data_IF_745251618357
#
_entry.id   IF_745251618357
#
_cell.length_a   1.000
_cell.length_b   1.000
_cell.length_c   1.000
_cell.angle_alpha   90.00
_cell.angle_beta   90.00
_cell.angle_gamma   90.00
#
_symmetry.space_group_name_H-M   'P 1'
#
loop_
_entity.id
_entity.type
_entity.pdbx_description
1 polymer ?
#
# COMPACT_ATOMS: atom_id res chain seq x y z
N UNK A 1 41.99 14.78 28.86
CA UNK A 1 39.99 14.70 28.91
C UNK A 1 39.62 13.75 28.12
N UNK A 2 38.92 12.59 28.24
CA UNK A 2 38.43 11.61 27.33
C UNK A 2 37.20 11.67 27.01
N UNK A 3 36.50 11.87 26.06
CA UNK A 3 35.60 12.14 25.38
C UNK A 3 34.94 10.32 25.09
N UNK A 4 34.26 9.93 25.98
CA UNK A 4 33.44 8.98 25.71
C UNK A 4 32.85 9.01 24.75
N UNK A 5 32.82 8.18 23.35
CA UNK A 5 31.91 7.98 21.76
C UNK A 5 31.12 6.96 22.97
N UNK A 6 29.65 7.99 22.83
CA UNK A 6 28.36 7.00 23.70
C UNK A 6 28.19 5.88 21.78
N UNK A 7 28.66 4.53 21.81
CA UNK A 7 28.39 4.08 20.70
C UNK A 7 26.90 3.65 21.46
N UNK A 8 26.31 4.35 20.40
CA UNK A 8 24.53 4.02 20.05
C UNK A 8 24.31 2.65 19.55
N UNK A 9 24.41 1.51 20.68
CA UNK A 9 24.55 -0.15 20.35
C UNK A 9 23.45 -0.55 19.52
N UNK A 10 22.05 0.80 19.29
CA UNK A 10 21.11 0.29 18.78
C UNK A 10 21.18 0.35 17.15
N UNK A 11 21.00 -0.62 16.24
CA UNK A 11 20.68 -0.06 14.90
C UNK A 11 19.91 1.02 14.57
N UNK A 12 20.12 1.49 13.09
CA UNK A 12 19.44 2.88 12.84
C UNK A 12 18.33 2.51 12.55
N UNK A 13 17.43 3.42 13.05
CA UNK A 13 15.42 3.15 12.60
C UNK A 13 14.80 2.37 11.43
N UNK A 14 15.47 2.87 10.31
CA UNK A 14 15.01 2.28 8.98
C UNK A 14 15.66 0.81 9.41
N UNK A 15 16.62 0.09 9.81
CA UNK A 15 16.94 -1.16 9.80
C UNK A 15 16.30 -2.01 11.06
N UNK A 16 15.89 -1.47 11.93
CA UNK A 16 14.91 -1.71 13.02
C UNK A 16 13.35 -1.98 12.58
N UNK A 17 13.13 -1.02 11.36
CA UNK A 17 11.48 -1.39 10.78
C UNK A 17 11.89 -2.54 9.74
N UNK A 18 12.95 -2.09 8.71
CA UNK A 18 13.22 -3.08 7.75
C UNK A 18 13.11 -4.56 8.65
N UNK A 19 13.62 -4.94 9.34
CA UNK A 19 13.90 -6.47 10.26
C UNK A 19 12.35 -6.52 10.56
N UNK A 20 11.54 -5.52 11.53
CA UNK A 20 10.34 -5.96 11.87
C UNK A 20 9.31 -6.19 10.95
N UNK A 21 9.36 -5.79 9.44
CA UNK A 21 8.72 -5.99 8.51
C UNK A 21 9.17 -7.24 8.14
N UNK A 22 10.13 -7.61 8.25
CA UNK A 22 10.53 -8.96 7.65
C UNK A 22 9.76 -10.22 8.61
N UNK A 23 9.96 -9.63 9.88
CA UNK A 23 9.74 -10.50 11.25
C UNK A 23 8.32 -10.65 11.47
N UNK A 24 7.68 -9.90 11.14
CA UNK A 24 6.05 -10.04 11.54
C UNK A 24 5.40 -11.09 10.66
N UNK A 25 4.94 -12.31 11.55
CA UNK A 25 4.02 -12.61 11.19
C UNK A 25 2.43 -12.46 11.68
N UNK A 26 1.18 -13.05 10.88
CA UNK A 26 -0.35 -12.68 10.89
C UNK A 26 -0.55 -12.88 12.12
N UNK A 27 -0.34 -13.86 13.00
CA UNK A 27 -0.65 -14.54 14.52
C UNK A 27 -0.25 -13.75 15.28
N UNK A 28 0.95 -12.94 15.04
CA UNK A 28 1.22 -11.68 15.79
C UNK A 28 0.61 -10.39 15.89
N UNK A 29 -0.60 -10.04 14.98
CA UNK A 29 -0.84 -9.14 14.54
C UNK A 29 -2.41 -9.42 15.42
N UNK A 30 -2.70 -7.96 16.62
CA UNK A 30 -3.68 -7.71 17.28
C UNK A 30 -5.18 -8.20 16.12
N UNK A 31 -6.12 -8.84 16.61
CA UNK A 31 -7.47 -9.01 15.89
C UNK A 31 -8.20 -7.93 15.53
N UNK A 32 -8.28 -7.00 16.22
CA UNK A 32 -8.79 -5.96 16.04
C UNK A 32 -8.05 -4.97 15.30
N UNK A 33 -6.73 -5.17 15.28
CA UNK A 33 -5.70 -4.38 13.82
C UNK A 33 -6.08 -5.11 12.35
N UNK A 34 -6.57 -6.56 12.65
CA UNK A 34 -7.13 -7.01 11.24
C UNK A 34 -8.49 -7.03 10.77
N UNK A 35 -9.10 -6.73 12.14
CA UNK A 35 -10.16 -6.58 11.47
C UNK A 35 -10.51 -5.12 10.88
N UNK A 36 -10.08 -4.12 10.71
CA UNK A 36 -9.58 -2.46 10.50
C UNK A 36 -8.67 -2.46 9.39
N UNK A 37 -7.99 -3.39 9.18
CA UNK A 37 -7.67 -3.29 7.84
C UNK A 37 -8.30 -4.79 6.93
N UNK A 38 -8.78 -5.15 6.76
CA UNK A 38 -9.89 -5.77 6.34
C UNK A 38 -11.15 -4.77 5.70
N UNK A 39 -11.59 -4.25 7.12
CA UNK A 39 -12.24 -2.83 6.79
C UNK A 39 -11.57 -1.70 5.75
N UNK A 40 -10.43 -1.67 6.00
CA UNK A 40 -9.60 -0.91 4.78
C UNK A 40 -9.91 -0.77 3.76
N UNK A 41 -9.38 -2.46 3.14
CA UNK A 41 -9.05 -3.59 1.85
C UNK A 41 -10.75 -3.01 1.35
N UNK A 42 -11.91 -3.50 1.90
CA UNK A 42 -13.12 -2.84 1.25
C UNK A 42 -13.70 -1.95 1.06
N UNK A 43 -13.15 -0.92 2.21
CA UNK A 43 -13.42 0.74 1.35
C UNK A 43 -12.47 0.93 0.23
N UNK A 44 -11.39 0.42 0.23
CA UNK A 44 -10.68 0.79 -1.29
C UNK A 44 -11.29 0.03 -2.08
N UNK A 45 -11.91 -1.09 -2.54
CA UNK A 45 -12.49 -1.54 -3.49
C UNK A 45 -13.48 -1.01 -3.41
N UNK A 46 -14.22 -0.34 -2.73
CA UNK A 46 -15.69 0.15 -2.76
C UNK A 46 -15.78 1.77 -3.25
N UNK A 47 -14.46 2.49 -2.86
CA UNK A 47 -14.10 3.91 -3.42
C UNK A 47 -13.36 3.68 -4.87
N UNK A 48 -12.44 2.50 -5.27
CA UNK A 48 -11.69 2.46 -6.50
C UNK A 48 -12.96 2.12 -8.05
N UNK A 49 -13.78 1.58 -7.29
CA UNK A 49 -14.66 1.10 -8.62
C UNK A 49 -15.07 2.12 -9.21
N UNK A 50 -15.91 2.84 -8.59
CA UNK A 50 -16.68 4.51 -8.90
C UNK A 50 -15.21 5.45 -9.14
N UNK A 51 -14.91 5.87 -8.38
CA UNK A 51 -13.02 6.27 -8.68
C UNK A 51 -12.97 5.88 -10.37
N UNK A 52 -12.50 4.72 -11.05
CA UNK A 52 -12.37 4.18 -12.17
C UNK A 52 -12.73 4.86 -13.11
N UNK A 53 -13.88 5.18 -12.98
CA UNK A 53 -14.84 6.18 -14.33
C UNK A 53 -14.66 7.88 -13.67
N UNK A 54 -13.79 8.31 -13.08
CA UNK A 54 -13.64 9.90 -13.12
C UNK A 54 -12.63 10.01 -14.43
N UNK A 55 -12.89 11.17 -15.00
CA UNK A 55 -11.78 12.30 -15.98
C UNK A 55 -10.33 11.97 -15.87
N UNK A 56 -9.98 11.61 -14.58
CA UNK A 56 -8.50 11.77 -14.37
C UNK A 56 -8.16 10.04 -14.72
N UNK A 57 -8.80 9.37 -13.98
CA UNK A 57 -9.08 7.76 -14.28
C UNK A 57 -8.78 7.58 -15.20
N UNK A 58 -10.14 7.72 -16.65
CA UNK A 58 -9.71 7.55 -17.86
C UNK A 58 -8.66 7.76 -18.42
N UNK A 59 -8.13 9.13 -18.35
CA UNK A 59 -7.01 9.71 -18.66
C UNK A 59 -5.73 8.95 -18.50
N UNK A 60 -5.69 8.13 -17.35
CA UNK A 60 -4.59 6.79 -16.98
C UNK A 60 -4.65 5.75 -17.53
N UNK A 61 -6.41 5.48 -17.68
CA UNK A 61 -6.36 3.86 -18.28
C UNK A 61 -5.91 3.77 -19.97
N UNK A 62 -6.33 5.19 -20.56
CA UNK A 62 -5.85 5.22 -21.55
C UNK A 62 -4.28 5.44 -22.23
N UNK A 63 -3.60 5.96 -20.91
CA UNK A 63 -1.87 6.06 -20.76
C UNK A 63 -1.42 4.52 -20.79
N UNK A 64 -1.87 3.90 -19.93
CA UNK A 64 -1.50 2.59 -19.91
C UNK A 64 -1.92 1.47 -20.88
N UNK A 65 -3.15 2.01 -21.29
CA UNK A 65 -3.04 0.79 -22.77
C UNK A 65 -2.09 1.19 -24.06
N UNK A 66 -1.71 2.52 -24.14
CA UNK A 66 -0.90 3.05 -25.11
C UNK A 66 0.48 2.01 -25.01
N UNK A 67 0.55 1.46 -23.65
CA UNK A 67 2.10 1.27 -23.57
C UNK A 67 2.30 -0.39 -23.57
N UNK A 68 3.64 -1.02 -24.42
CA UNK A 68 3.83 -2.41 -24.40
C UNK A 68 4.33 -3.23 -23.53
N UNK A 69 2.98 -3.15 -22.34
CA UNK A 69 3.16 -3.52 -20.54
C UNK A 69 1.98 -3.98 -20.64
N UNK A 70 1.91 -5.32 -21.75
CA UNK A 70 0.67 -6.42 -21.03
C UNK A 70 0.87 -7.33 -19.91
N UNK A 71 0.32 -7.15 -18.94
CA UNK A 71 0.76 -7.84 -17.61
C UNK A 71 -0.95 -8.41 -16.57
N UNK A 72 -0.51 -9.27 -16.14
CA UNK A 72 -1.66 -10.02 -15.24
C UNK A 72 -2.30 -9.48 -14.73
N UNK A 73 -2.12 -8.13 -14.01
CA UNK A 73 -2.90 -7.78 -13.22
C UNK A 73 -3.95 -6.56 -13.82
N UNK A 74 -5.12 -6.57 -12.62
CA UNK A 74 -5.92 -6.20 -12.99
C UNK A 74 -6.25 -4.46 -12.58
N UNK A 75 -7.18 -3.63 -13.91
CA UNK A 75 -7.70 -2.08 -13.68
C UNK A 75 -8.58 -2.74 -13.12
N UNK A 76 -8.83 -2.21 -12.14
CA UNK A 76 -10.29 -2.01 -10.94
C UNK A 76 -11.38 -1.03 -12.18
N UNK A 77 -12.80 -1.81 -12.02
CA UNK A 77 -13.52 -1.21 -12.68
C UNK A 77 -13.59 -0.70 -14.17
N UNK A 78 -12.79 -2.28 -14.73
CA UNK A 78 -12.71 -2.31 -15.84
C UNK A 78 -12.17 -3.63 -16.90
N UNK A 79 -12.37 -4.20 -17.91
CA UNK A 79 -11.99 -5.19 -18.77
C UNK A 79 -10.67 -5.30 -18.64
N UNK A 80 -9.55 -4.49 -18.38
CA UNK A 80 -8.21 -4.03 -18.57
C UNK A 80 -6.99 -4.85 -17.89
N UNK A 81 -6.33 -4.89 -18.56
CA UNK A 81 -5.06 -5.72 -17.44
C UNK A 81 -3.61 -4.98 -17.81
N UNK A 82 -2.67 -5.22 -17.23
CA UNK A 82 -1.16 -4.41 -17.23
C UNK A 82 -0.08 -4.94 -16.52
N UNK A 83 0.84 -4.74 -16.85
CA UNK A 83 2.39 -4.92 -15.65
C UNK A 83 1.80 -4.45 -14.33
N UNK A 84 1.97 -5.44 -13.42
CA UNK A 84 2.52 -4.61 -11.38
C UNK A 84 2.23 -2.95 -11.42
N UNK A 85 3.32 -2.62 -11.83
CA UNK A 85 3.41 -1.26 -11.88
C UNK A 85 2.51 -0.45 -12.44
N UNK A 86 1.86 -1.01 -13.77
CA UNK A 86 0.87 0.38 -14.39
C UNK A 86 -0.82 -0.46 -13.69
N UNK A 87 -0.71 -1.36 -12.84
CA UNK A 87 -1.89 -1.83 -12.45
C UNK A 87 -1.88 -0.80 -11.33
N UNK A 88 -1.06 -0.89 -10.38
CA UNK A 88 -1.16 -0.01 -9.11
C UNK A 88 -1.39 1.39 -9.32
N UNK A 89 0.13 1.94 -10.74
CA UNK A 89 -0.25 3.51 -10.74
C UNK A 89 -1.97 3.51 -11.13
N UNK A 90 -2.43 2.81 -11.96
CA UNK A 90 -3.78 3.44 -12.70
C UNK A 90 -5.07 2.96 -11.08
N UNK A 91 -4.68 1.90 -10.44
CA UNK A 91 -5.68 1.93 -9.10
C UNK A 91 -5.33 2.52 -8.51
N UNK A 92 -4.39 3.49 -8.18
CA UNK A 92 -3.95 4.38 -7.22
C UNK A 92 -4.94 5.39 -7.27
N UNK A 93 -4.54 5.70 -8.49
CA UNK A 93 -5.31 6.81 -9.10
C UNK A 93 -6.99 6.78 -9.34
N UNK A 94 -7.47 5.65 -9.36
CA UNK A 94 -9.16 5.40 -9.46
C UNK A 94 -8.74 5.69 -7.68
N UNK A 95 -8.56 4.86 -6.85
CA UNK A 95 -8.89 4.82 -5.74
C UNK A 95 -9.07 6.24 -4.87
N UNK A 96 -8.10 7.27 -5.71
CA UNK A 96 -8.12 8.66 -4.90
C UNK A 96 -8.37 9.66 -5.74
N UNK A 97 -9.83 9.05 -6.60
CA UNK A 97 -9.85 10.17 -7.72
C UNK A 97 -11.20 11.09 -7.10
N UNK A 98 -11.90 10.55 -5.94
CA UNK A 98 -13.02 10.89 -5.66
C UNK A 98 -12.50 11.87 -4.20
N UNK A 99 -11.47 11.94 -3.52
CA UNK A 99 -11.57 11.88 -2.21
C UNK A 99 -12.28 11.61 -1.21
N UNK A 100 -12.88 10.14 -1.37
CA UNK A 100 -13.58 9.46 -0.84
C UNK A 100 -12.97 8.09 0.03
N UNK A 101 -11.56 8.00 -0.39
CA UNK A 101 -10.65 7.32 0.22
C UNK A 101 -10.81 7.51 2.33
N UNK A 102 -10.03 6.75 2.76
CA UNK A 102 -10.08 6.67 4.03
C UNK A 102 -8.55 7.74 4.68
N UNK A 103 -8.57 8.23 5.44
CA UNK A 103 -7.72 9.13 5.78
C UNK A 103 -7.15 8.14 7.72
N UNK A 104 -5.88 9.02 8.08
CA UNK A 104 -5.05 8.33 8.84
C UNK A 104 -4.38 9.60 9.75
N UNK A 105 -4.46 10.04 10.67
CA UNK A 105 -4.20 10.71 11.45
C UNK A 105 -2.68 10.53 11.74
N UNK A 106 -2.04 10.11 11.84
CA UNK A 106 -0.72 9.34 11.83
C UNK A 106 -0.10 10.25 10.78
N UNK A 107 -0.74 9.99 9.49
CA UNK A 107 -0.01 10.56 8.29
C UNK A 107 -0.40 11.72 7.89
N UNK A 108 -1.27 12.32 8.38
CA UNK A 108 -2.17 13.40 7.81
C UNK A 108 -2.68 13.54 6.69
N UNK A 109 -2.80 12.03 6.10
CA UNK A 109 -2.94 12.03 4.87
C UNK A 109 -3.75 10.57 4.50
N UNK A 110 -3.93 10.10 3.24
CA UNK A 110 -4.48 8.65 2.51
C UNK A 110 -3.97 7.51 2.60
N UNK A 111 -3.53 6.73 3.26
CA UNK A 111 -2.82 5.37 3.49
C UNK A 111 -3.09 4.08 2.66
N UNK A 112 -4.25 3.81 2.27
CA UNK A 112 -4.83 3.40 1.86
C UNK A 112 -4.21 3.15 0.50
N UNK A 113 -4.72 4.18 -0.13
CA UNK A 113 -5.03 4.41 -1.48
C UNK A 113 -3.43 4.34 -2.17
N UNK A 114 -2.11 4.12 -1.62
CA UNK A 114 -0.58 4.17 -2.17
C UNK A 114 -0.11 2.75 -1.72
N UNK A 115 -0.99 1.93 -0.30
CA UNK A 115 -0.49 0.75 -0.47
C UNK A 115 -1.21 -0.36 -0.89
N UNK A 116 -2.59 -0.29 -0.69
CA UNK A 116 -3.93 -1.37 -1.38
C UNK A 116 -2.89 -1.38 -3.05
N UNK A 117 -3.02 -0.41 -4.18
CA UNK A 117 -2.88 -0.91 -5.47
C UNK A 117 -1.40 -1.94 -5.22
N UNK A 118 -0.81 -1.57 -4.59
CA UNK A 118 0.66 -2.21 -4.63
C UNK A 118 0.57 -3.67 -4.30
N UNK A 119 0.08 -3.65 -3.45
CA UNK A 119 -0.21 -5.14 -2.46
C UNK A 119 -1.17 -6.17 -4.03
N UNK A 120 -2.33 -5.48 -4.41
CA UNK A 120 -3.01 -6.53 -5.12
C UNK A 120 -2.24 -6.64 -6.33
N UNK A 121 -1.65 -5.77 -6.98
CA UNK A 121 -1.03 -5.88 -7.74
C UNK A 121 0.33 -6.88 -7.85
N UNK A 122 0.95 -6.50 -6.75
CA UNK A 122 1.85 -7.94 -5.97
C UNK A 122 1.49 -9.25 -6.05
N UNK A 123 0.02 -9.39 -5.58
CA UNK A 123 -0.37 -10.50 -5.16
C UNK A 123 -0.83 -11.60 -6.58
N UNK A 124 -1.35 -10.91 -7.46
CA UNK A 124 -1.90 -11.03 -8.51
C UNK A 124 -0.55 -11.33 -9.78
N UNK A 125 0.35 -10.58 -9.59
CA UNK A 125 1.74 -11.00 -10.14
C UNK A 125 2.18 -11.96 -9.55
N UNK A 126 1.89 -12.17 -8.05
CA UNK A 126 2.61 -13.72 -7.46
C UNK A 126 1.59 -14.83 -8.02
N UNK A 127 0.78 -14.86 -7.65
CA UNK A 127 -0.07 -15.96 -8.07
C UNK A 127 -0.30 -16.23 -9.39
N UNK A 128 0.21 -15.36 -10.61
CA UNK A 128 0.14 -15.89 -11.92
C UNK A 128 1.67 -16.29 -12.32
N UNK A 129 2.60 -16.38 -11.41
CA UNK A 129 3.89 -16.63 -11.48
C UNK A 129 4.41 -18.31 -11.13
N UNK A 130 2.96 -18.50 -10.16
CA UNK A 130 3.26 -19.71 -9.27
C UNK A 130 2.05 -20.70 -9.63
N UNK A 131 2.37 -21.81 -9.69
CA UNK A 131 1.64 -22.75 -9.61
C UNK A 131 1.63 -23.51 -7.72
N UNK A 132 2.37 -22.22 -7.12
CA UNK A 132 2.48 -22.16 -5.62
C UNK A 132 1.72 -21.74 -4.66
N UNK A 133 0.55 -21.63 -4.80
CA UNK A 133 -0.16 -21.29 -4.07
C UNK A 133 -1.76 -22.31 -4.01
N UNK A 134 -2.38 -23.10 -3.77
CA UNK A 134 -3.08 -24.64 -4.01
C UNK A 134 -4.01 -24.05 -2.63
N UNK A 135 -4.16 -22.85 -2.11
CA UNK A 135 -5.14 -22.40 -1.46
C UNK A 135 -5.33 -20.64 -1.63
N UNK A 136 -6.57 -20.08 -2.53
CA UNK A 136 -6.40 -18.78 -2.22
C UNK A 136 -6.69 -18.07 -0.62
N UNK A 137 -6.79 -18.43 -0.10
CA UNK A 137 -6.66 -18.20 1.59
C UNK A 137 -5.50 -17.74 2.18
N UNK A 138 -4.66 -18.92 1.73
CA UNK A 138 -3.19 -18.35 2.12
C UNK A 138 -2.65 -17.05 1.28
N UNK A 139 -3.22 -16.47 0.17
CA UNK A 139 -2.92 -15.61 -0.40
C UNK A 139 -3.61 -14.43 0.08
N UNK A 140 -4.77 -14.82 0.49
CA UNK A 140 -5.62 -13.35 1.05
C UNK A 140 -4.66 -12.94 2.58
N UNK A 141 -4.21 -13.87 3.25
CA UNK A 141 -3.57 -13.94 4.73
C UNK A 141 -2.17 -13.21 4.39
N UNK A 142 -1.49 -13.40 3.04
CA UNK A 142 -0.31 -12.71 3.36
C UNK A 142 -0.14 -11.37 2.25
N UNK A 143 -1.53 -11.09 1.48
CA UNK A 143 -1.91 -9.63 1.47
C UNK A 143 -2.27 -8.95 2.14
N UNK A 144 -3.06 -9.82 3.46
CA UNK A 144 -3.62 -8.59 4.73
C UNK A 144 -2.42 -8.22 5.58
N UNK A 145 -1.31 -9.10 6.11
CA UNK A 145 -0.18 -9.46 6.54
C UNK A 145 0.64 -8.11 5.66
N UNK A 146 1.02 -8.26 4.15
CA UNK A 146 1.50 -7.45 3.70
C UNK A 146 1.10 -5.81 3.75
N UNK A 147 -0.42 -5.54 3.54
CA UNK A 147 -1.27 -4.27 3.65
C UNK A 147 -1.59 -3.86 5.27
N UNK A 148 -1.11 -4.65 6.24
CA UNK A 148 -0.82 -4.15 7.80
C UNK A 148 0.28 -4.03 7.70
N UNK A 149 1.69 -4.49 7.49
CA UNK A 149 3.33 -4.09 7.64
C UNK A 149 3.68 -2.89 6.55
N UNK A 150 3.12 -2.54 5.69
CA UNK A 150 2.99 -1.36 4.95
C UNK A 150 2.45 -0.20 5.53
N UNK A 151 1.14 -0.50 6.26
CA UNK A 151 0.36 0.26 6.94
C UNK A 151 1.10 0.62 8.30
N UNK A 152 1.87 0.11 8.99
CA UNK A 152 2.56 0.58 10.27
C UNK A 152 4.05 0.90 9.67
N UNK A 153 5.01 0.78 8.71
CA UNK A 153 5.60 1.12 8.71
C UNK A 153 5.53 2.27 7.87
N UNK A 154 4.38 2.55 7.37
CA UNK A 154 4.37 4.23 7.05
C UNK A 154 3.56 4.75 8.10
N UNK A 155 3.08 4.68 8.99
CA UNK A 155 2.79 5.09 10.43
C UNK A 155 4.08 5.91 11.72
N UNK A 156 4.90 4.66 11.39
CA UNK A 156 6.44 4.43 12.45
C UNK A 156 7.12 5.75 11.58
N UNK A 157 7.14 5.90 10.66
CA UNK A 157 8.21 6.85 9.20
C UNK A 157 7.13 8.18 9.83
N UNK A 158 5.52 8.31 10.11
CA UNK A 158 5.08 9.26 9.71
C UNK A 158 5.27 10.01 11.07
N UNK A 159 5.34 9.14 12.02
CA UNK A 159 5.49 9.61 13.54
C UNK A 159 6.45 10.55 14.24
N UNK A 160 7.87 10.55 12.80
CA UNK A 160 9.19 10.84 12.78
C UNK A 160 9.16 12.76 12.31
N UNK A 161 8.29 12.61 11.20
CA UNK A 161 7.76 13.79 10.07
C UNK A 161 6.67 14.73 10.29
N UNK A 162 5.37 14.14 10.73
CA UNK A 162 4.75 14.71 11.01
C UNK A 162 4.57 15.54 12.72
N UNK A 163 3.97 16.66 12.31
CA UNK A 163 2.88 17.42 11.27
C UNK A 163 3.88 18.47 10.34
N UNK A 164 5.10 18.42 10.48
CA UNK A 164 5.91 19.28 10.17
C UNK A 164 6.06 19.08 8.68
N UNK A 165 6.01 17.98 8.14
CA UNK A 165 6.22 17.86 7.00
C UNK A 165 4.98 18.83 5.90
N UNK A 166 4.26 17.83 6.59
CA UNK A 166 2.15 18.64 6.14
C UNK A 166 2.29 20.27 6.25
N UNK A 167 3.11 21.01 7.71
CA UNK A 167 2.76 22.44 7.89
C UNK A 167 4.20 23.12 6.46
N UNK A 168 4.65 22.70 6.40
CA UNK A 168 5.87 22.76 5.20
C UNK A 168 5.03 22.66 3.57
N UNK A 169 3.99 22.39 3.92
CA UNK A 169 2.81 22.73 2.16
C UNK A 169 3.33 21.37 1.57
N UNK A 170 3.70 19.91 2.06
CA UNK A 170 4.24 18.47 1.59
C UNK A 170 3.01 17.84 1.54
N UNK A 171 2.11 17.19 0.56
CA UNK A 171 1.24 16.11 0.34
C UNK A 171 1.95 15.01 0.98
N UNK A 172 1.14 14.26 1.76
CA UNK A 172 1.81 13.29 2.89
C UNK A 172 1.21 12.29 2.34
N UNK A 173 0.12 11.92 1.98
CA UNK A 173 0.06 10.20 0.85
C UNK A 173 1.20 9.89 -0.58
N UNK A 174 1.97 8.59 0.25
CA UNK A 174 3.07 8.66 -0.18
C UNK A 174 3.44 7.00 0.30
#
# INVERSE_FOLDING_TARGET
>A
MSTSMNTNTHPPFLAQLAQWCCDLTLDAIPTEALDVAQTAMIDYFAVTIPGSDMPVSKNIQAFVAGRVTQGPCRILGTEQTASMAYAAYANGVASHALDFDDVSWATIGHPTVTIAPAVMAAAESVMLNQDLLGDEALLGDEALLAYVTAIEGQHKIARLLMPNLSEQGWHTTR
#
